data_IF_706131272408
#
_entry.id   IF_706131272408
#
_cell.length_a   1.000
_cell.length_b   1.000
_cell.length_c   1.000
_cell.angle_alpha   90.00
_cell.angle_beta   90.00
_cell.angle_gamma   90.00
#
_symmetry.space_group_name_H-M   'P 1'
#
loop_
_entity.id
_entity.type
_entity.pdbx_description
1 polymer ?
#
# COMPACT_ATOMS: atom_id res chain seq x y z
N UNK A 1 -6.41 10.55 -17.09
CA UNK A 1 -7.72 9.65 -16.47
C UNK A 1 -7.67 9.00 -17.62
N UNK A 2 -9.23 9.00 -18.27
CA UNK A 2 -9.35 7.88 -18.83
C UNK A 2 -8.94 7.74 -20.16
N UNK A 3 -8.06 8.69 -20.75
CA UNK A 3 -6.91 8.30 -21.99
C UNK A 3 -6.18 7.88 -21.50
N UNK A 4 -5.81 7.54 -20.41
CA UNK A 4 -4.43 6.83 -19.96
C UNK A 4 -4.98 5.07 -19.87
N UNK A 5 -6.27 5.33 -19.07
CA UNK A 5 -7.35 4.32 -19.12
C UNK A 5 -7.81 3.27 -20.20
N UNK A 6 -7.60 4.09 -21.63
CA UNK A 6 -8.69 3.98 -22.66
C UNK A 6 -7.55 3.87 -23.94
N UNK A 7 -6.30 4.51 -24.15
CA UNK A 7 -5.26 4.41 -25.36
C UNK A 7 -3.95 3.86 -24.57
N UNK A 8 -3.43 2.89 -25.56
CA UNK A 8 -2.54 2.73 -25.55
C UNK A 8 -1.24 4.00 -25.62
N UNK A 9 -0.33 3.63 -24.59
CA UNK A 9 0.71 4.99 -24.94
C UNK A 9 1.70 4.48 -25.91
N UNK A 10 2.18 5.80 -26.51
CA UNK A 10 3.33 5.43 -27.36
C UNK A 10 4.15 4.82 -26.44
N UNK A 11 4.52 3.44 -27.91
CA UNK A 11 5.80 2.54 -27.09
C UNK A 11 7.47 2.73 -26.70
N UNK A 12 7.52 4.06 -27.41
CA UNK A 12 8.35 4.80 -26.93
C UNK A 12 8.99 4.94 -25.48
N UNK A 13 7.50 5.55 -25.02
CA UNK A 13 7.07 5.99 -23.87
C UNK A 13 6.18 4.66 -23.06
N UNK A 14 5.97 3.65 -23.33
CA UNK A 14 5.21 2.88 -22.60
C UNK A 14 5.85 2.66 -21.06
N UNK A 15 6.56 2.56 -20.28
CA UNK A 15 7.03 2.74 -19.18
C UNK A 15 6.96 3.66 -18.38
N UNK A 16 7.06 5.51 -18.87
CA UNK A 16 7.03 6.35 -18.26
C UNK A 16 5.33 6.89 -18.20
N UNK A 17 4.46 6.62 -19.46
CA UNK A 17 3.23 7.42 -19.95
C UNK A 17 2.21 6.10 -19.90
N UNK A 18 0.76 6.33 -19.46
CA UNK A 18 -0.70 5.71 -19.74
C UNK A 18 0.01 3.99 -18.75
N UNK A 19 -0.61 2.99 -19.80
CA UNK A 19 -0.67 1.90 -19.40
C UNK A 19 -0.25 1.17 -20.48
N UNK A 20 0.47 0.68 -20.16
CA UNK A 20 1.81 -0.48 -21.28
C UNK A 20 0.92 -1.59 -21.43
N UNK A 21 0.83 -2.61 -20.25
CA UNK A 21 -0.31 -3.66 -20.88
C UNK A 21 -1.62 -3.39 -21.09
N UNK A 22 -2.09 -2.43 -21.38
CA UNK A 22 -3.59 -2.05 -21.21
C UNK A 22 -4.15 -3.16 -22.53
N UNK A 23 -3.68 -3.86 -23.66
CA UNK A 23 -4.00 -4.83 -23.91
C UNK A 23 -4.78 -5.90 -23.07
N UNK A 24 -3.73 -6.00 -22.38
CA UNK A 24 -4.10 -7.37 -21.54
C UNK A 24 -4.98 -7.02 -20.68
N UNK A 25 -5.30 -6.13 -19.93
CA UNK A 25 -5.84 -5.48 -18.89
C UNK A 25 -7.01 -5.16 -19.54
N UNK A 26 -7.41 -4.89 -20.72
CA UNK A 26 -9.06 -4.75 -21.07
C UNK A 26 -9.26 -6.02 -21.72
N UNK A 27 -8.43 -6.94 -22.21
CA UNK A 27 -8.54 -8.15 -22.89
C UNK A 27 -8.85 -9.45 -21.55
N UNK A 28 -8.06 -10.03 -20.76
CA UNK A 28 -7.66 -10.48 -19.96
C UNK A 28 -8.34 -10.01 -18.23
N UNK A 29 -8.35 -8.42 -18.10
CA UNK A 29 -8.22 -8.09 -16.68
C UNK A 29 -7.30 -8.18 -15.60
N UNK A 30 -6.40 -8.57 -16.40
CA UNK A 30 -5.09 -8.47 -15.57
C UNK A 30 -3.95 -8.18 -16.65
N UNK A 31 -2.80 -8.07 -16.18
CA UNK A 31 -1.46 -8.16 -16.81
C UNK A 31 -0.92 -9.33 -16.76
N UNK A 32 -0.63 -10.52 -17.85
CA UNK A 32 0.15 -11.63 -17.89
C UNK A 32 1.31 -11.57 -17.92
N UNK A 33 2.16 -12.46 -17.31
CA UNK A 33 3.46 -12.64 -17.31
C UNK A 33 4.23 -13.02 -18.46
N UNK A 34 3.82 -13.79 -19.51
CA UNK A 34 4.26 -14.18 -20.91
C UNK A 34 5.05 -13.08 -21.44
N UNK A 35 3.41 -11.93 -21.88
CA UNK A 35 3.37 -10.78 -22.23
C UNK A 35 4.33 -9.56 -22.17
N UNK A 36 4.31 -9.43 -20.58
CA UNK A 36 4.85 -8.31 -19.90
C UNK A 36 5.46 -8.49 -18.82
N UNK A 37 6.59 -6.89 -18.86
CA UNK A 37 7.17 -7.45 -17.20
C UNK A 37 6.25 -6.66 -16.09
N UNK A 38 6.38 -6.71 -14.87
CA UNK A 38 5.84 -6.26 -13.63
C UNK A 38 4.18 -6.93 -12.70
N UNK A 39 4.16 -7.62 -13.92
CA UNK A 39 2.60 -8.08 -14.28
C UNK A 39 1.82 -7.88 -13.02
N UNK A 40 2.62 -8.54 -12.09
CA UNK A 40 1.92 -8.06 -10.41
C UNK A 40 1.87 -6.55 -10.03
N UNK A 41 2.57 -6.34 -10.39
CA UNK A 41 2.10 -5.00 -9.62
C UNK A 41 1.47 -4.20 -10.57
N UNK A 42 1.91 -3.80 -11.49
CA UNK A 42 1.01 -3.34 -13.14
C UNK A 42 -0.63 -3.72 -12.58
N UNK A 43 -1.01 -4.90 -12.35
CA UNK A 43 -2.36 -5.56 -12.24
C UNK A 43 -3.00 -4.73 -10.58
N UNK A 44 -1.86 -4.76 -9.76
CA UNK A 44 -2.42 -4.28 -8.31
C UNK A 44 -2.64 -2.60 -9.15
N UNK A 45 -2.02 -2.05 -9.02
CA UNK A 45 -1.92 -0.65 -9.21
C UNK A 45 -2.69 0.22 -10.48
N UNK A 46 -2.93 -0.96 -11.45
CA UNK A 46 -4.23 -0.41 -12.54
C UNK A 46 -5.54 -0.89 -11.77
N UNK A 47 -5.71 -1.69 -10.59
CA UNK A 47 -7.21 -2.01 -10.29
C UNK A 47 -6.84 -0.51 -9.32
N UNK A 48 -6.09 -0.34 -8.64
CA UNK A 48 -6.23 1.19 -7.71
C UNK A 48 -6.60 2.21 -8.53
N UNK A 49 -5.95 2.40 -10.05
CA UNK A 49 -6.12 3.28 -11.10
C UNK A 49 -7.79 3.29 -11.37
N UNK A 50 -8.42 2.37 -11.46
CA UNK A 50 -9.65 2.56 -12.30
C UNK A 50 -10.43 2.35 -10.96
N UNK A 51 -10.38 2.44 -9.48
CA UNK A 51 -11.15 2.23 -8.40
C UNK A 51 -10.97 3.93 -8.69
N UNK A 52 -9.87 4.73 -8.35
CA UNK A 52 -9.72 5.95 -8.78
C UNK A 52 -10.76 6.88 -9.88
N UNK A 53 -10.57 6.18 -10.74
CA UNK A 53 -11.43 6.63 -11.99
C UNK A 53 -13.00 6.89 -11.63
N UNK A 54 -13.25 5.36 -10.85
CA UNK A 54 -14.97 5.36 -10.74
C UNK A 54 -15.14 6.48 -9.30
N UNK A 55 -14.37 6.67 -8.27
CA UNK A 55 -14.63 8.27 -7.76
C UNK A 55 -14.73 9.38 -8.36
N UNK A 56 -14.10 9.57 -9.07
CA UNK A 56 -13.95 10.92 -9.74
C UNK A 56 -15.52 10.71 -11.17
N UNK A 57 -15.58 9.64 -11.84
CA UNK A 57 -16.82 9.08 -12.53
C UNK A 57 -17.73 9.32 -11.91
N UNK A 58 -18.23 9.23 -10.02
CA UNK A 58 -19.21 9.10 -10.20
C UNK A 58 -20.39 10.34 -9.68
N UNK A 59 -18.81 11.89 -9.72
CA UNK A 59 -19.59 13.23 -10.24
C UNK A 59 -19.33 13.62 -11.36
N UNK A 60 -18.89 12.93 -12.25
CA UNK A 60 -18.94 13.62 -13.73
C UNK A 60 -19.33 12.69 -14.81
N UNK A 61 -19.40 11.13 -14.76
CA UNK A 61 -19.86 10.79 -15.93
C UNK A 61 -20.22 9.41 -15.05
N UNK A 62 -20.90 9.51 -14.69
CA UNK A 62 -21.76 8.45 -13.35
C UNK A 62 -21.69 6.74 -14.43
N UNK A 63 -22.59 7.14 -15.84
CA UNK A 63 -22.80 5.43 -16.31
C UNK A 63 -20.98 5.10 -16.88
N UNK A 64 -19.94 5.38 -16.46
CA UNK A 64 -18.44 4.89 -16.65
C UNK A 64 -18.80 3.86 -15.43
N UNK A 65 -18.50 4.41 -13.89
CA UNK A 65 -18.78 4.11 -12.47
C UNK A 65 -18.58 2.78 -12.49
N UNK A 66 -19.46 1.77 -13.30
CA UNK A 66 -20.07 0.31 -13.13
C UNK A 66 -18.75 -0.47 -13.45
N UNK A 67 -18.40 0.29 -14.68
CA UNK A 67 -17.32 -0.34 -15.52
C UNK A 67 -15.83 -0.29 -14.95
N UNK A 68 -15.82 0.78 -14.24
CA UNK A 68 -14.54 1.27 -13.57
C UNK A 68 -14.36 0.50 -12.11
N UNK A 69 -15.80 0.52 -11.31
CA UNK A 69 -15.53 -0.40 -10.58
C UNK A 69 -15.55 -2.18 -10.32
N UNK A 70 -15.74 -2.81 -11.65
CA UNK A 70 -15.78 -3.74 -11.70
C UNK A 70 -14.35 -4.10 -12.52
N UNK A 71 -13.24 -3.37 -13.05
CA UNK A 71 -11.93 -3.06 -13.45
C UNK A 71 -11.25 -3.35 -12.46
N UNK A 72 -11.49 -2.80 -11.37
CA UNK A 72 -11.29 -2.56 -10.00
C UNK A 72 -10.66 -3.55 -9.35
N UNK A 73 -11.46 -4.57 -9.08
CA UNK A 73 -11.36 -5.99 -9.26
C UNK A 73 -10.24 -6.97 -9.89
N UNK A 74 -9.48 -6.44 -10.96
CA UNK A 74 -8.81 -6.95 -11.47
C UNK A 74 -7.61 -7.41 -10.72
N UNK A 75 -6.85 -7.02 -9.41
CA UNK A 75 -6.09 -7.77 -8.07
C UNK A 75 -6.43 -9.67 -8.06
N UNK A 76 -7.97 -9.25 -8.40
CA UNK A 76 -8.62 -10.67 -7.56
C UNK A 76 -8.37 -11.48 -8.24
N UNK A 77 -7.93 -11.32 -9.51
CA UNK A 77 -7.95 -12.00 -10.53
C UNK A 77 -6.28 -12.66 -11.20
N UNK A 78 -5.52 -12.20 -10.29
CA UNK A 78 -4.15 -12.92 -9.95
C UNK A 78 -3.75 -13.22 -8.81
N UNK A 79 -5.02 -13.27 -7.80
CA UNK A 79 -4.69 -14.12 -6.19
C UNK A 79 -5.02 -15.90 -6.64
N UNK A 80 -3.91 -16.15 -5.76
CA UNK A 80 -3.91 -17.46 -6.34
C UNK A 80 -4.30 -18.01 -4.45
N UNK A 81 -5.28 -18.84 -4.21
CA UNK A 81 -5.60 -18.94 -2.72
C UNK A 81 -4.51 -19.86 -2.18
N UNK A 82 -3.83 -21.27 -3.33
CA UNK A 82 -2.82 -22.19 -3.26
C UNK A 82 -1.46 -21.94 -3.11
N UNK A 83 -1.01 -20.51 -3.23
CA UNK A 83 0.06 -20.39 -3.51
C UNK A 83 0.90 -20.04 -1.83
N UNK A 84 1.81 -20.41 -1.79
CA UNK A 84 2.44 -20.79 -0.38
C UNK A 84 3.41 -20.21 -0.32
N UNK A 85 3.92 -19.42 1.11
CA UNK A 85 5.38 -18.46 1.26
C UNK A 85 6.11 -19.82 1.80
N UNK A 86 7.53 -19.44 0.81
CA UNK A 86 8.56 -20.16 1.10
C UNK A 86 9.33 -19.95 2.50
N UNK A 87 10.06 -20.72 3.15
CA UNK A 87 10.72 -20.60 4.10
C UNK A 87 9.85 -19.70 5.56
N UNK A 88 8.75 -20.07 5.82
CA UNK A 88 8.32 -19.08 6.95
C UNK A 88 6.87 -20.39 7.40
N UNK A 89 7.20 -20.54 8.78
CA UNK A 89 6.46 -22.24 9.59
C UNK A 89 5.87 -21.12 10.58
N UNK A 90 5.00 -21.41 10.55
CA UNK A 90 3.64 -21.89 9.42
C UNK A 90 3.38 -21.22 8.52
N UNK A 91 3.40 -21.64 7.15
CA UNK A 91 2.93 -21.13 5.71
C UNK A 91 1.93 -20.41 5.68
N UNK A 92 2.05 -19.24 5.18
CA UNK A 92 0.93 -18.72 4.82
C UNK A 92 0.18 -18.76 3.63
N UNK A 93 -0.75 -18.97 3.39
CA UNK A 93 -1.42 -19.40 1.70
C UNK A 93 -2.29 -18.00 1.32
N UNK A 94 -2.73 -18.37 0.26
CA UNK A 94 -2.96 -16.93 -0.43
C UNK A 94 -2.00 -15.97 -0.94
N UNK A 95 -1.38 -15.81 -2.11
CA UNK A 95 -1.00 -14.45 -2.51
C UNK A 95 -1.24 -14.10 -3.76
N UNK A 96 -1.03 -12.43 -4.15
CA UNK A 96 -1.03 -12.60 -5.68
C UNK A 96 0.31 -13.02 -6.19
N UNK A 97 -0.04 -13.72 -7.59
CA UNK A 97 0.78 -14.84 -8.18
C UNK A 97 0.64 -14.43 -9.85
N UNK A 98 1.89 -14.56 -10.37
CA UNK A 98 1.88 -14.47 -12.08
C UNK A 98 0.71 -15.13 -12.59
N UNK A 99 0.17 -14.74 -13.63
CA UNK A 99 -0.67 -15.36 -13.91
C UNK A 99 -0.41 -15.29 -16.04
N UNK A 100 -0.74 -16.55 -16.35
CA UNK A 100 -0.02 -16.28 -17.83
C UNK A 100 -1.48 -16.13 -18.62
N UNK A 101 -0.93 -15.48 -20.29
CA UNK A 101 -1.69 -14.97 -21.09
C UNK A 101 -3.22 -16.22 -21.07
N UNK A 102 -3.28 -17.19 -20.88
CA UNK A 102 -3.36 -18.70 -21.32
C UNK A 102 -4.44 -18.70 -20.18
N UNK A 103 -4.70 -17.87 -18.93
CA UNK A 103 -5.25 -18.15 -17.54
C UNK A 103 -4.24 -18.76 -16.52
N UNK A 104 -3.47 -19.65 -16.68
CA UNK A 104 -2.97 -20.61 -15.64
C UNK A 104 -1.92 -19.96 -15.09
N UNK A 105 -1.93 -20.01 -13.52
CA UNK A 105 -0.97 -19.29 -12.80
C UNK A 105 0.63 -19.90 -12.41
N UNK A 106 1.64 -18.98 -12.38
CA UNK A 106 3.06 -19.82 -13.30
C UNK A 106 3.40 -19.93 -11.33
N UNK A 107 3.09 -21.17 -11.05
CA UNK A 107 3.34 -21.09 -9.32
C UNK A 107 4.71 -21.50 -8.66
N UNK A 108 5.02 -22.51 -9.98
CA UNK A 108 6.12 -24.16 -9.97
C UNK A 108 7.58 -23.62 -9.38
N UNK A 109 7.65 -22.69 -9.24
CA UNK A 109 9.19 -22.04 -8.99
C UNK A 109 8.93 -20.58 -7.50
N UNK A 110 7.69 -20.19 -7.44
CA UNK A 110 7.04 -19.41 -6.85
C UNK A 110 7.38 -19.16 -5.24
N UNK A 111 8.29 -17.97 -5.03
CA UNK A 111 8.21 -17.71 -3.97
C UNK A 111 7.57 -16.14 -3.15
N UNK A 112 6.83 -15.94 -2.43
CA UNK A 112 6.02 -14.44 -2.88
C UNK A 112 7.16 -13.76 -1.66
N UNK A 113 7.70 -13.83 -1.37
CA UNK A 113 8.79 -12.93 -0.42
C UNK A 113 10.28 -12.84 -1.34
N UNK A 114 10.08 -12.96 -2.52
CA UNK A 114 11.06 -12.94 -3.52
C UNK A 114 10.26 -12.45 -4.74
N UNK A 115 11.34 -11.34 -5.06
CA UNK A 115 11.23 -11.16 -6.58
C UNK A 115 12.12 -10.78 -7.88
N UNK A 116 13.40 -11.82 -7.60
CA UNK A 116 14.29 -11.67 -8.25
C UNK A 116 15.35 -10.15 -8.04
N UNK A 117 14.59 -9.39 -8.75
CA UNK A 117 15.90 -7.99 -8.92
C UNK A 117 14.62 -6.92 -8.54
N UNK A 118 13.35 -7.30 -8.41
CA UNK A 118 12.27 -6.11 -8.23
C UNK A 118 12.50 -5.20 -9.23
N UNK A 119 12.78 -5.20 -10.43
CA UNK A 119 13.42 -4.11 -11.19
C UNK A 119 12.58 -4.39 -12.28
N UNK A 120 13.18 -3.73 -13.50
CA UNK A 120 12.23 -3.34 -15.00
C UNK A 120 11.74 -4.82 -15.71
N UNK A 121 12.69 -5.55 -15.41
CA UNK A 121 12.25 -7.32 -16.03
C UNK A 121 11.68 -7.94 -14.95
N UNK A 122 11.62 -8.16 -13.56
CA UNK A 122 10.71 -8.76 -12.70
C UNK A 122 9.23 -8.82 -12.85
N UNK A 123 8.14 -9.89 -11.52
CA UNK A 123 7.14 -9.96 -11.88
C UNK A 123 6.79 -8.83 -11.20
N UNK A 124 7.21 -8.06 -9.91
CA UNK A 124 7.05 -6.77 -9.31
C UNK A 124 8.33 -5.48 -9.60
N UNK A 125 7.68 -4.72 -9.11
CA UNK A 125 8.42 -3.80 -8.74
C UNK A 125 8.87 -2.58 -7.78
N UNK A 126 10.01 -2.81 -7.34
CA UNK A 126 10.44 -2.18 -6.02
C UNK A 126 10.01 -3.02 -4.66
N UNK A 127 9.55 -3.65 -4.82
CA UNK A 127 8.76 -4.39 -3.69
C UNK A 127 8.41 -6.02 -4.60
N UNK A 128 8.63 -7.04 -2.90
CA UNK A 128 7.96 -8.80 -2.86
C UNK A 128 6.79 -8.52 -3.34
N UNK A 129 6.09 -9.84 -3.95
CA UNK A 129 4.84 -10.16 -4.15
C UNK A 129 4.19 -10.05 -2.84
N UNK A 130 4.66 -10.32 -1.19
CA UNK A 130 4.25 -10.35 -0.30
C UNK A 130 4.25 -9.26 0.45
N UNK A 131 5.09 -8.34 -0.03
CA UNK A 131 4.89 -6.91 0.04
C UNK A 131 3.43 -6.30 -0.69
N UNK A 132 3.67 -6.73 -1.98
CA UNK A 132 2.49 -5.78 -2.64
C UNK A 132 0.85 -6.95 -2.37
N UNK A 133 1.17 -7.52 -1.77
CA UNK A 133 -0.33 -8.35 -1.28
C UNK A 133 -0.91 -7.55 -0.47
N UNK A 134 -0.32 -6.88 0.70
CA UNK A 134 -1.23 -5.66 1.29
C UNK A 134 -1.57 -4.16 0.19
N UNK A 135 -1.31 -4.40 -0.61
CA UNK A 135 -1.34 -3.14 -1.48
C UNK A 135 -2.74 -3.12 -2.27
N UNK A 136 -4.21 -3.63 -1.56
CA UNK A 136 -5.27 -3.30 -2.41
C UNK A 136 -5.85 -1.83 -1.30
N UNK A 137 -5.46 -1.02 -1.20
CA UNK A 137 -6.38 0.17 -0.14
C UNK A 137 -7.63 0.42 -0.79
N UNK A 138 -8.59 -0.09 -1.99
CA UNK A 138 -9.76 0.12 -2.64
C UNK A 138 -10.58 -0.83 -1.64
N UNK A 139 -9.94 -2.31 -1.53
CA UNK A 139 -10.95 -3.60 -1.12
C UNK A 139 -10.22 -4.18 -0.19
N UNK A 140 -9.86 -3.85 0.66
CA UNK A 140 -9.19 -4.19 1.84
C UNK A 140 -9.97 -5.21 2.33
N UNK A 141 -11.20 -4.81 2.65
CA UNK A 141 -12.80 -6.12 3.45
C UNK A 141 -12.50 -7.37 2.42
N UNK A 142 -12.32 -7.75 1.13
CA UNK A 142 -11.73 -9.04 -0.10
C UNK A 142 -10.88 -9.15 0.50
N UNK A 143 -9.60 -8.42 0.77
CA UNK A 143 -8.34 -8.73 1.03
C UNK A 143 -8.11 -9.62 2.25
N UNK A 144 -8.58 -9.04 2.78
CA UNK A 144 -8.78 -9.98 4.75
C UNK A 144 -9.11 -10.99 4.37
N UNK A 145 -10.68 -10.87 3.85
CA UNK A 145 -10.90 -12.53 3.75
C UNK A 145 -10.32 -13.49 2.46
N UNK A 146 -9.56 -12.82 1.41
CA UNK A 146 -9.02 -13.40 0.87
C UNK A 146 -7.48 -14.00 1.60
N UNK A 147 -7.19 -13.60 2.17
CA UNK A 147 -5.80 -14.05 3.35
C UNK A 147 -6.38 -14.70 4.63
N UNK A 148 -7.59 -15.06 4.81
CA UNK A 148 -8.14 -16.32 5.81
C UNK A 148 -8.27 -15.60 7.02
N UNK A 149 -9.06 -14.26 6.68
CA UNK A 149 -9.91 -13.51 7.92
C UNK A 149 -8.79 -12.94 8.41
N UNK A 150 -9.53 -12.50 9.87
CA UNK A 150 -8.88 -11.29 10.75
C UNK A 150 -7.65 -11.68 11.19
N UNK A 151 -7.82 -12.72 12.00
CA UNK A 151 -6.65 -13.24 12.82
C UNK A 151 -5.37 -14.22 11.36
N UNK A 152 -5.47 -14.38 10.64
CA UNK A 152 -4.61 -14.45 9.57
C UNK A 152 -3.92 -13.39 8.96
N UNK A 153 -5.02 -12.18 8.82
CA UNK A 153 -4.15 -10.76 8.21
C UNK A 153 -3.38 -10.09 9.30
N UNK A 154 -3.67 -10.45 10.74
CA UNK A 154 -2.95 -9.77 12.17
C UNK A 154 -1.68 -11.13 11.89
N UNK A 155 -1.71 -12.07 11.71
CA UNK A 155 -0.15 -13.01 11.72
C UNK A 155 0.50 -12.76 10.79
N UNK A 156 -0.14 -12.57 9.24
CA UNK A 156 0.68 -11.64 8.56
C UNK A 156 1.36 -10.35 8.39
N UNK A 157 0.63 -9.86 9.28
CA UNK A 157 1.47 -8.13 9.75
C UNK A 157 2.28 -8.01 10.55
N UNK A 158 2.49 -9.33 11.60
CA UNK A 158 3.19 -9.44 12.27
C UNK A 158 4.34 -10.14 12.18
N UNK A 159 4.21 -10.76 10.71
CA UNK A 159 5.34 -11.28 10.41
C UNK A 159 6.41 -10.68 9.50
N UNK A 160 5.39 -9.35 8.80
CA UNK A 160 5.71 -8.55 8.10
C UNK A 160 7.20 -7.39 8.60
N UNK A 161 6.78 -7.27 10.34
CA UNK A 161 7.56 -6.48 11.08
C UNK A 161 8.65 -7.55 11.83
N UNK A 162 8.69 -8.70 11.71
CA UNK A 162 9.95 -9.62 12.19
C UNK A 162 11.03 -9.28 12.13
N UNK A 163 11.69 -9.19 13.08
CA UNK A 163 13.29 -9.11 12.33
C UNK A 163 13.72 -9.80 12.25
N UNK A 164 14.90 -9.88 10.88
CA UNK A 164 14.99 -10.89 10.22
C UNK A 164 14.32 -11.88 9.44
N UNK A 165 13.06 -11.07 8.86
CA UNK A 165 11.94 -11.78 8.27
C UNK A 165 12.39 -11.68 6.39
N UNK A 166 13.21 -10.78 6.25
CA UNK A 166 13.30 -10.46 4.93
C UNK A 166 14.44 -11.81 3.92
N UNK A 167 13.91 -12.17 3.10
CA UNK A 167 14.63 -13.18 2.06
C UNK A 167 15.20 -12.03 0.70
N UNK A 168 15.04 -11.10 0.83
CA UNK A 168 16.46 -9.91 -0.26
C UNK A 168 16.85 -9.40 0.70
N UNK A 169 18.33 -9.26 -0.23
CA UNK A 169 19.07 -7.87 -0.02
C UNK A 169 19.07 -7.04 -0.76
N UNK A 170 18.77 -6.25 0.15
CA UNK A 170 18.50 -4.70 -0.23
C UNK A 170 19.87 -3.89 -0.14
N UNK A 171 20.87 -4.73 -0.03
CA UNK A 171 22.84 -4.00 0.38
C UNK A 171 22.68 -3.13 0.99
N UNK A 172 23.75 -2.02 0.88
CA UNK A 172 24.24 -1.05 1.59
C UNK A 172 22.80 0.22 1.48
N UNK A 173 22.02 0.38 0.80
CA UNK A 173 21.05 1.51 0.62
C UNK A 173 20.01 0.98 1.01
N UNK A 174 19.74 -0.35 1.98
CA UNK A 174 18.56 -0.63 2.48
C UNK A 174 18.10 -0.02 3.44
N UNK A 175 18.91 1.03 4.68
CA UNK A 175 19.51 1.14 5.76
C UNK A 175 19.11 0.43 6.75
N UNK A 176 19.58 -0.91 6.69
CA UNK A 176 19.74 -2.26 7.79
C UNK A 176 18.26 -3.05 7.89
N UNK A 177 17.47 -2.89 7.11
CA UNK A 177 16.18 -2.87 7.15
C UNK A 177 16.09 -4.60 6.70
N UNK A 178 15.97 -5.32 7.64
CA UNK A 178 15.90 -6.65 7.64
C UNK A 178 14.93 -7.81 7.78
N UNK A 179 13.98 -6.88 8.11
CA UNK A 179 12.39 -6.96 7.60
C UNK A 179 12.04 -7.58 6.43
N UNK A 180 10.42 -8.11 6.30
CA UNK A 180 9.60 -7.52 5.16
C UNK A 180 9.09 -6.18 4.53
N UNK A 181 9.01 -5.79 5.42
CA UNK A 181 8.15 -4.36 5.61
C UNK A 181 9.24 -3.44 5.34
N UNK A 182 9.61 -3.23 4.00
CA UNK A 182 10.40 -1.76 3.71
C UNK A 182 9.81 -0.35 4.12
N UNK A 183 10.29 -0.26 5.15
CA UNK A 183 9.87 1.83 5.13
C UNK A 183 10.19 2.81 4.09
N UNK A 184 11.60 2.30 3.47
CA UNK A 184 12.36 2.91 2.87
C UNK A 184 11.58 2.84 1.52
N UNK A 185 10.24 2.27 0.84
CA UNK A 185 9.82 2.58 -0.28
C UNK A 185 8.44 2.14 -0.42
N UNK A 186 8.00 3.01 -1.45
CA UNK A 186 6.24 3.49 -1.42
C UNK A 186 5.28 2.09 -0.99
N UNK A 187 5.76 1.37 -1.68
CA UNK A 187 4.47 0.06 -1.43
C UNK A 187 4.41 -0.42 -0.40
N UNK A 188 5.34 0.12 1.25
CA UNK A 188 4.89 -0.52 2.22
C UNK A 188 4.35 0.52 3.07
N UNK A 189 4.40 1.63 2.49
CA UNK A 189 3.80 3.53 3.40
C UNK A 189 2.36 3.02 3.78
N UNK A 190 1.83 1.90 3.71
CA UNK A 190 0.10 1.84 4.53
C UNK A 190 0.21 0.63 5.37
N UNK A 191 1.23 -0.17 4.84
CA UNK A 191 1.23 -1.64 5.77
C UNK A 191 1.39 -1.41 7.08
N UNK A 192 2.28 -0.47 7.97
CA UNK A 192 1.85 -0.27 9.65
C UNK A 192 0.17 0.00 9.74
N UNK A 193 -0.80 0.89 9.21
CA UNK A 193 -1.80 1.37 9.25
C UNK A 193 -3.01 0.26 9.31
N UNK A 194 -2.56 -0.92 8.68
CA UNK A 194 -3.68 -1.92 8.18
C UNK A 194 -3.88 -2.95 9.32
N UNK A 195 -3.97 -2.53 10.56
CA UNK A 195 -4.13 -2.95 11.87
C UNK A 195 -5.60 -2.31 12.06
N UNK A 196 -5.44 -0.96 11.89
CA UNK A 196 -7.16 -0.29 11.91
C UNK A 196 -8.20 -1.13 10.89
N UNK A 197 -7.68 -1.81 10.15
CA UNK A 197 -8.79 -2.72 9.66
C UNK A 197 -9.07 -3.85 10.14
N UNK A 198 -8.62 -4.49 11.31
CA UNK A 198 -9.02 -5.29 12.41
C UNK A 198 -9.31 -4.98 13.70
N UNK A 199 -9.43 -3.73 13.78
CA UNK A 199 -10.00 -3.62 15.27
C UNK A 199 -8.79 -3.61 16.39
N UNK A 200 -7.21 -3.15 15.55
CA UNK A 200 -5.63 -3.49 16.50
C UNK A 200 -4.97 -2.08 16.30
N UNK A 201 -5.84 -1.35 16.14
CA UNK A 201 -5.24 0.16 15.95
C UNK A 201 -4.12 0.29 16.92
N UNK A 202 -3.73 0.05 18.04
CA UNK A 202 -2.84 0.09 18.98
C UNK A 202 -1.55 -0.35 18.48
N UNK A 203 -1.29 -1.36 17.54
CA UNK A 203 -0.58 -1.76 16.79
C UNK A 203 0.13 -0.80 15.85
N UNK A 204 -1.32 -0.52 14.87
CA UNK A 204 -0.42 0.66 14.12
C UNK A 204 0.25 1.25 14.78
N UNK A 205 -0.47 2.44 15.94
CA UNK A 205 0.42 3.25 16.42
C UNK A 205 2.05 2.60 16.78
N UNK A 206 2.00 1.37 17.07
CA UNK A 206 3.56 0.99 17.65
C UNK A 206 4.18 0.72 16.51
N UNK A 207 4.22 0.38 15.33
CA UNK A 207 4.65 0.12 14.03
C UNK A 207 4.66 1.27 13.81
N UNK A 208 4.13 1.85 13.19
CA UNK A 208 4.29 3.46 12.41
C UNK A 208 5.29 4.29 13.83
N UNK A 209 5.02 4.29 15.11
CA UNK A 209 5.97 4.97 15.82
C UNK A 209 7.31 4.34 15.75
N UNK A 210 7.47 2.89 15.70
CA UNK A 210 8.98 2.38 16.13
C UNK A 210 9.58 2.41 14.61
N UNK A 211 9.34 2.29 13.68
CA UNK A 211 9.56 2.70 12.41
C UNK A 211 10.23 4.23 12.01
N UNK A 212 9.23 5.19 12.66
CA UNK A 212 9.83 6.72 12.45
C UNK A 212 10.95 6.93 13.17
N UNK A 213 10.76 6.25 14.61
CA UNK A 213 11.80 6.01 15.52
C UNK A 213 13.55 5.58 15.04
N UNK A 214 13.30 4.68 14.44
CA UNK A 214 14.50 3.94 14.23
C UNK A 214 15.20 4.07 12.82
N UNK A 215 14.61 4.79 12.17
CA UNK A 215 14.99 4.83 10.54
C UNK A 215 15.27 6.01 10.49
N UNK A 216 14.20 7.35 10.68
CA UNK A 216 14.04 8.62 10.24
C UNK A 216 15.21 9.49 11.08
N UNK A 217 15.96 10.60 11.04
CA UNK A 217 17.08 10.88 12.01
C UNK A 217 17.33 12.47 11.55
N UNK A 218 18.09 13.37 12.10
CA UNK A 218 18.39 14.31 11.61
C UNK A 218 19.85 14.71 10.79
N UNK A 219 20.44 13.54 10.69
CA UNK A 219 21.69 13.59 9.80
C UNK A 219 21.48 13.74 8.55
N UNK A 220 22.96 13.89 7.89
CA UNK A 220 22.88 13.80 6.02
C UNK A 220 22.26 12.62 5.63
N UNK A 221 22.18 11.78 6.18
CA UNK A 221 22.12 10.16 5.71
C UNK A 221 20.64 9.53 6.93
N UNK A 222 20.00 10.72 7.23
CA UNK A 222 18.95 10.44 8.12
C UNK A 222 17.67 10.05 7.33
N UNK A 223 17.27 9.65 6.53
CA UNK A 223 16.14 8.84 5.26
C UNK A 223 16.57 7.44 5.48
N UNK A 224 15.44 6.31 5.76
CA UNK A 224 15.36 4.88 5.11
C UNK A 224 15.87 5.00 3.54
N UNK A 225 15.85 5.54 2.87
CA UNK A 225 15.18 5.12 1.16
C UNK A 225 15.40 6.68 0.44
N UNK A 226 14.92 6.25 -0.30
CA UNK A 226 15.05 7.72 -1.71
C UNK A 226 13.78 8.45 -0.94
N UNK A 227 13.89 9.96 -1.17
CA UNK A 227 12.88 11.03 -0.66
C UNK A 227 11.35 11.19 -1.55
N UNK A 228 11.80 10.33 -2.67
CA UNK A 228 11.06 10.08 -4.17
C UNK A 228 9.99 11.60 -4.14
N UNK A 229 10.51 12.79 -4.67
CA UNK A 229 10.10 13.93 -4.60
C UNK A 229 9.42 14.41 -3.55
N UNK A 230 9.17 13.97 -2.22
CA UNK A 230 9.18 13.95 -0.94
C UNK A 230 7.87 12.98 -0.71
N UNK A 231 7.42 11.95 -1.14
CA UNK A 231 6.65 10.80 -0.93
C UNK A 231 6.85 10.59 0.57
N UNK A 232 8.48 10.07 0.95
CA UNK A 232 9.15 9.14 1.95
C UNK A 232 8.78 10.42 3.24
N UNK A 233 9.25 11.92 3.05
CA UNK A 233 8.91 12.49 3.57
C UNK A 233 7.57 12.96 4.27
N UNK A 234 6.47 12.78 3.21
CA UNK A 234 5.21 13.21 3.58
C UNK A 234 4.51 11.85 4.30
N UNK A 235 4.93 11.10 4.33
CA UNK A 235 4.66 9.49 5.37
C UNK A 235 5.09 9.85 6.58
N UNK A 236 6.40 10.56 7.00
CA UNK A 236 6.86 10.75 7.77
C UNK A 236 6.01 11.90 8.98
N UNK A 237 5.69 12.50 7.67
CA UNK A 237 4.81 13.72 8.35
C UNK A 237 3.12 13.45 8.96
N UNK A 238 2.62 12.85 7.92
CA UNK A 238 1.84 12.30 8.20
C UNK A 238 1.23 11.48 9.68
N UNK A 239 2.51 10.50 9.90
CA UNK A 239 3.23 10.05 11.24
C UNK A 239 2.75 11.15 12.34
N UNK A 240 3.15 12.13 12.13
CA UNK A 240 3.78 12.79 13.41
C UNK A 240 2.41 13.52 13.61
N UNK A 241 1.36 14.31 12.50
CA UNK A 241 0.09 14.46 12.99
C UNK A 241 -0.93 13.25 13.46
N UNK A 242 -0.52 12.25 13.53
CA UNK A 242 -1.29 10.87 13.70
C UNK A 242 -2.51 10.33 12.91
N UNK A 243 -2.24 11.24 11.72
CA UNK A 243 -3.34 10.23 11.10
C UNK A 243 -2.34 9.63 9.69
N UNK A 244 -3.15 8.67 8.78
CA UNK A 244 -3.03 8.36 7.39
C UNK A 244 -3.87 8.49 6.64
N UNK A 245 -3.46 8.92 5.48
CA UNK A 245 -4.70 9.04 4.08
C UNK A 245 -4.61 7.86 3.36
N UNK A 246 -5.88 7.54 3.58
CA UNK A 246 -6.03 6.33 2.21
C UNK A 246 -6.34 7.01 0.76
N UNK A 247 -4.82 6.65 -0.02
CA UNK A 247 -5.22 6.87 -1.44
C UNK A 247 -6.86 6.09 -2.13
N UNK A 248 -7.22 7.65 -2.99
CA UNK A 248 -8.49 7.32 -3.55
C UNK A 248 -9.71 7.65 -2.85
N UNK A 249 -9.43 7.71 -1.59
CA UNK A 249 -10.67 7.81 -0.63
C UNK A 249 -10.65 9.13 0.28
N UNK A 250 -11.90 9.77 0.58
CA UNK A 250 -11.91 10.80 1.58
C UNK A 250 -11.60 10.53 2.93
N UNK A 251 -10.83 9.14 3.30
CA UNK A 251 -10.72 8.65 4.71
C UNK A 251 -9.52 8.10 5.15
N UNK A 252 -9.11 8.80 6.14
CA UNK A 252 -7.84 8.67 7.47
C UNK A 252 -8.13 7.95 8.64
N UNK A 253 -7.06 7.10 8.32
CA UNK A 253 -7.06 6.20 9.42
C UNK A 253 -6.17 6.82 11.28
N UNK A 254 -6.69 6.76 11.99
CA UNK A 254 -6.50 7.49 12.94
C UNK A 254 -4.95 6.72 13.36
N UNK A 255 -3.82 7.43 13.91
CA UNK A 255 -2.82 7.02 13.94
C UNK A 255 -2.54 7.54 15.58
N UNK A 256 -1.63 8.16 16.25
CA UNK A 256 -0.87 8.89 17.42
C UNK A 256 -0.49 10.21 17.06
N UNK A 257 -0.73 11.41 17.18
CA UNK A 257 0.46 12.23 17.53
C UNK A 257 1.63 12.38 17.92
N UNK A 258 2.64 13.02 17.30
CA UNK A 258 3.56 13.65 18.02
C UNK A 258 3.60 14.17 19.21
N UNK A 259 2.82 15.59 18.89
CA UNK A 259 2.86 16.95 19.31
C UNK A 259 1.55 16.97 20.10
N UNK A 260 1.56 17.15 21.73
CA UNK A 260 0.28 17.31 22.66
C UNK A 260 -0.37 18.67 22.08
N UNK A 261 -0.34 19.38 21.05
CA UNK A 261 -0.91 20.67 20.48
C UNK A 261 -0.71 20.84 18.86
N UNK A 262 -1.40 20.52 18.11
CA UNK A 262 -0.77 20.62 16.55
C UNK A 262 -2.07 21.32 15.58
N UNK A 263 -1.78 22.39 14.95
CA UNK A 263 -2.64 23.15 13.76
C UNK A 263 -2.44 23.34 12.93
N UNK A 264 -3.13 23.07 11.71
CA UNK A 264 -2.96 23.44 10.24
C UNK A 264 -3.98 24.24 9.56
N UNK A 265 -3.49 24.68 9.18
CA UNK A 265 -4.42 25.68 8.07
C UNK A 265 -5.27 24.57 6.99
N UNK A 266 -6.49 24.30 6.36
CA UNK A 266 -7.13 23.44 5.58
C UNK A 266 -8.26 24.08 4.83
N UNK A 267 -8.14 23.75 3.57
CA UNK A 267 -8.47 24.33 2.54
C UNK A 267 -8.53 25.98 2.47
N UNK A 268 -7.39 26.65 2.81
CA UNK A 268 -7.10 28.45 2.64
C UNK A 268 -7.47 28.93 3.73
N UNK A 269 -8.45 28.73 4.48
CA UNK A 269 -9.04 29.48 5.86
C UNK A 269 -9.58 28.87 6.90
N UNK A 270 -9.74 27.09 6.85
CA UNK A 270 -10.03 26.65 7.80
C UNK A 270 -8.96 25.59 9.14
N UNK A 271 -9.18 25.32 10.14
CA UNK A 271 -8.51 24.84 11.02
C UNK A 271 -8.44 23.65 11.49
N UNK A 272 -7.76 22.79 11.27
CA UNK A 272 -7.34 21.25 11.57
C UNK A 272 -6.97 21.59 12.93
N UNK A 273 -7.16 21.32 13.73
CA UNK A 273 -6.67 21.22 15.35
C UNK A 273 -6.54 20.00 16.37
N UNK A 274 -5.67 19.75 16.52
CA UNK A 274 -5.61 18.06 17.33
C UNK A 274 -4.30 18.34 18.59
N UNK A 275 -5.35 17.88 19.72
CA UNK A 275 -4.82 18.12 21.12
C UNK A 275 -4.60 16.53 21.52
N UNK A 276 -3.55 16.24 21.97
CA UNK A 276 -3.85 14.66 23.24
C UNK A 276 -2.78 15.33 24.23
N UNK A 277 -3.78 15.07 25.30
CA UNK A 277 -3.62 14.58 26.55
C UNK A 277 -2.70 13.45 26.82
N UNK A 278 -2.23 13.82 28.20
CA UNK A 278 -0.74 12.49 28.03
C UNK A 278 -0.17 12.00 27.81
N UNK A 279 0.47 12.72 26.57
CA UNK A 279 1.08 12.12 25.36
C UNK A 279 2.53 12.20 26.38
N UNK A 280 3.26 11.08 26.04
CA UNK A 280 4.81 11.00 26.44
C UNK A 280 5.67 10.38 25.69
N UNK A 281 6.70 10.14 26.19
CA UNK A 281 8.03 9.19 25.27
C UNK A 281 7.17 7.73 24.94
N UNK A 282 6.75 7.10 26.26
CA UNK A 282 6.48 6.08 25.84
C UNK A 282 4.81 5.88 26.49
N UNK A 283 4.16 6.87 26.60
CA UNK A 283 2.25 7.31 26.71
C UNK A 283 1.89 7.62 25.45
N UNK A 284 1.76 6.68 23.95
CA UNK A 284 1.23 7.13 23.04
C UNK A 284 0.20 6.36 22.46
N UNK A 285 -0.29 5.65 23.29
CA UNK A 285 -1.38 4.67 22.76
C UNK A 285 -2.72 5.28 22.97
N UNK A 286 -3.41 6.01 21.67
CA UNK A 286 -4.64 6.64 21.99
C UNK A 286 -5.96 5.63 22.60
N UNK A 287 -6.22 6.27 23.76
CA UNK A 287 -7.41 5.66 24.60
C UNK A 287 -8.88 5.63 24.17
N UNK A 288 -9.14 7.15 23.63
CA UNK A 288 -10.23 7.51 23.29
C UNK A 288 -9.87 8.57 22.37
N UNK A 289 -10.90 9.00 21.56
CA UNK A 289 -10.77 10.15 20.17
C UNK A 289 -12.57 10.89 20.24
N UNK A 290 -12.21 12.23 20.14
CA UNK A 290 -13.34 12.93 20.11
C UNK A 290 -13.43 14.08 19.10
N UNK A 291 -14.02 14.02 17.34
CA UNK A 291 -14.66 14.64 16.87
C UNK A 291 -15.03 15.74 17.29
N UNK A 292 -15.00 17.30 16.91
CA UNK A 292 -15.47 18.18 17.13
C UNK A 292 -15.60 19.32 16.03
N UNK A 293 -16.91 18.93 15.48
CA UNK A 293 -16.96 19.90 14.30
C UNK A 293 -17.67 21.51 14.51
N UNK A 294 -16.61 22.34 15.15
CA UNK A 294 -16.96 23.43 14.94
C UNK A 294 -17.46 24.46 14.03
N UNK A 295 -19.31 24.83 13.67
CA UNK A 295 -19.55 25.30 12.78
C UNK A 295 -19.27 26.69 12.84
N UNK A 296 -18.99 27.61 12.17
CA UNK A 296 -18.61 28.80 12.33
C UNK A 296 -20.00 29.49 11.18
N UNK A 297 -21.23 29.96 12.12
CA UNK A 297 -22.01 30.55 11.56
C UNK A 297 -21.61 31.71 10.46
N UNK A 298 -22.33 31.46 9.13
CA UNK A 298 -22.09 32.42 8.29
C UNK A 298 -21.88 33.81 8.61
#
# INVERSE_FOLDING_TARGET
MLKDAKVIPDLRFKDKEGRAALADWKKLGYVSQDLNERCVSRTVEYSLNDFAVAQVAAGERPEDVEKYLQRSKGWQRTWDHDAASKGIEPAFKGFLTPRLSNGTFNASDYNPAQCGGCSWSAITYEATPFEYSFNVPHDMATLIEFMGGKDEFERRLDHMFKPNSSQQDLGVNGAGINTLMNIGNEPDFQTPYLYNYINKQYKSVYQSRALARKYFTTAPNGLPGNSDAGALNSWLIWQMIGLYPVVTQPIYLIGSPWFPDLNMTVNGNRTLRITAEGLGRESYYVQSVKVVLEAREK
#
